data_IF_076957359162
#
_entry.id   IF_076957359162
#
_cell.length_a   1.000
_cell.length_b   1.000
_cell.length_c   1.000
_cell.angle_alpha   90.00
_cell.angle_beta   90.00
_cell.angle_gamma   90.00
#
_symmetry.space_group_name_H-M   'P 1'
#
loop_
_entity.id
_entity.type
_entity.pdbx_description
1 polymer ?
#
# COMPACT_ATOMS: atom_id res chain seq x y z
N UNK A 1 71.38 14.36 -42.12
CA UNK A 1 71.06 14.33 -40.55
C UNK A 1 69.80 14.60 -40.84
N UNK A 2 68.74 13.52 -40.19
CA UNK A 2 67.53 13.14 -40.69
C UNK A 2 66.37 13.92 -40.42
N UNK A 3 65.10 13.80 -41.30
CA UNK A 3 64.26 14.25 -41.05
C UNK A 3 63.23 13.36 -40.33
N UNK A 4 62.39 13.71 -39.60
CA UNK A 4 61.22 13.24 -38.94
C UNK A 4 60.02 14.34 -38.91
N UNK A 5 58.99 13.87 -39.64
CA UNK A 5 57.31 14.19 -39.44
C UNK A 5 57.35 13.19 -38.26
N UNK A 6 56.02 13.90 -36.96
CA UNK A 6 55.42 13.11 -36.46
C UNK A 6 53.82 13.15 -36.70
N UNK A 7 53.06 11.85 -37.15
CA UNK A 7 52.09 11.69 -37.18
C UNK A 7 51.64 11.05 -36.53
N UNK A 8 50.49 11.48 -35.69
CA UNK A 8 49.44 10.86 -34.43
C UNK A 8 48.18 9.91 -35.04
N UNK A 9 48.88 8.46 -34.58
CA UNK A 9 47.88 7.50 -34.89
C UNK A 9 46.83 7.43 -33.86
N UNK A 10 45.48 7.16 -34.64
CA UNK A 10 44.26 6.62 -33.67
C UNK A 10 44.49 5.10 -33.04
N UNK A 11 44.62 4.86 -32.31
CA UNK A 11 44.20 3.30 -31.57
C UNK A 11 43.14 3.17 -31.47
N UNK A 12 42.32 2.12 -31.76
CA UNK A 12 41.04 1.39 -31.12
C UNK A 12 41.28 0.21 -30.00
N UNK A 13 39.84 0.18 -29.46
CA UNK A 13 39.80 -0.75 -28.00
C UNK A 13 39.94 -1.99 -28.39
N UNK A 14 40.94 -2.51 -27.33
CA UNK A 14 41.31 -4.58 -27.79
C UNK A 14 39.79 -5.49 -27.92
N UNK A 15 40.01 -6.06 -29.03
CA UNK A 15 38.87 -7.07 -29.04
C UNK A 15 39.38 -8.24 -28.14
N UNK A 16 37.92 -8.93 -27.11
CA UNK A 16 38.98 -9.88 -26.65
C UNK A 16 37.97 -10.79 -27.31
N UNK A 17 39.46 -11.81 -27.63
CA UNK A 17 39.01 -13.02 -28.53
C UNK A 17 37.98 -14.12 -27.67
N UNK A 18 37.45 -14.44 -28.64
CA UNK A 18 36.25 -15.57 -28.28
C UNK A 18 36.81 -16.90 -27.56
N UNK A 19 37.70 -17.01 -27.87
CA UNK A 19 38.47 -18.39 -26.70
C UNK A 19 38.23 -18.06 -24.94
N UNK A 20 38.48 -16.35 -24.60
CA UNK A 20 38.03 -16.01 -23.45
C UNK A 20 37.19 -16.55 -23.15
N UNK A 21 36.02 -16.22 -23.65
CA UNK A 21 34.45 -16.01 -23.31
C UNK A 21 34.10 -17.04 -23.25
N UNK A 22 35.12 -18.30 -24.11
CA UNK A 22 34.55 -19.59 -23.75
C UNK A 22 34.90 -20.19 -22.34
N UNK A 23 36.33 -19.93 -22.34
CA UNK A 23 36.81 -20.72 -20.98
C UNK A 23 35.82 -19.69 -20.16
N UNK A 24 35.26 -18.65 -19.97
CA UNK A 24 34.34 -18.11 -18.68
C UNK A 24 33.21 -18.67 -18.26
N UNK A 25 32.97 -19.31 -19.34
CA UNK A 25 31.27 -19.91 -19.80
C UNK A 25 31.55 -21.16 -18.89
N UNK A 26 32.54 -22.05 -19.05
CA UNK A 26 32.79 -23.48 -18.65
C UNK A 26 33.30 -23.30 -17.27
N UNK A 27 33.53 -22.31 -17.11
CA UNK A 27 33.73 -22.12 -15.40
C UNK A 27 32.88 -21.66 -14.48
N UNK A 28 31.49 -20.93 -15.37
CA UNK A 28 29.86 -21.13 -14.73
C UNK A 28 29.48 -22.38 -14.74
N UNK A 29 29.25 -23.24 -15.41
CA UNK A 29 28.97 -25.15 -15.78
C UNK A 29 29.51 -25.73 -14.53
N UNK A 30 31.33 -25.27 -13.86
CA UNK A 30 31.62 -25.73 -12.85
C UNK A 30 31.38 -25.29 -11.53
N UNK A 31 30.55 -24.16 -11.41
CA UNK A 31 30.21 -23.64 -10.25
C UNK A 31 28.81 -24.31 -10.17
N UNK A 32 27.63 -23.94 -10.83
CA UNK A 32 26.65 -25.07 -11.01
C UNK A 32 26.51 -26.36 -10.61
N UNK A 33 27.53 -26.93 -10.91
CA UNK A 33 27.86 -28.41 -10.55
C UNK A 33 27.86 -28.73 -8.72
N UNK A 34 28.64 -27.34 -8.36
CA UNK A 34 28.98 -27.38 -7.11
C UNK A 34 27.98 -27.05 -6.67
N UNK A 35 27.39 -26.01 -6.68
CA UNK A 35 26.06 -25.67 -6.04
C UNK A 35 24.84 -27.10 -5.91
N UNK A 36 24.67 -27.73 -7.13
CA UNK A 36 23.95 -28.65 -6.85
C UNK A 36 24.29 -30.33 -6.24
N UNK A 37 25.83 -30.52 -5.87
CA UNK A 37 26.06 -31.42 -5.51
C UNK A 37 26.18 -31.26 -3.21
N UNK A 38 25.97 -29.69 -3.18
CA UNK A 38 26.06 -29.78 -1.63
C UNK A 38 24.65 -29.76 -0.85
N UNK A 39 23.46 -29.64 -1.81
CA UNK A 39 22.24 -29.25 -0.91
C UNK A 39 21.47 -30.64 -0.59
N UNK A 40 22.26 -31.44 0.38
CA UNK A 40 21.47 -32.43 1.13
C UNK A 40 21.75 -32.36 3.16
N UNK A 41 21.13 -31.23 2.95
CA UNK A 41 21.14 -30.94 4.48
C UNK A 41 19.18 -31.21 4.81
N UNK A 42 18.34 -32.41 5.22
CA UNK A 42 17.14 -32.27 5.08
C UNK A 42 16.35 -31.04 6.00
N UNK A 43 15.45 -30.34 5.70
CA UNK A 43 14.11 -29.72 6.00
C UNK A 43 14.11 -28.72 5.28
N UNK A 44 12.27 -28.96 4.87
CA UNK A 44 11.72 -28.07 4.26
C UNK A 44 11.43 -28.80 2.74
N UNK A 45 10.40 -29.00 3.16
CA UNK A 45 9.70 -29.42 1.58
C UNK A 45 9.59 -27.69 0.98
N UNK A 46 9.70 -27.59 -0.39
CA UNK A 46 8.69 -26.72 -1.23
C UNK A 46 7.52 -26.49 -1.70
N UNK A 47 6.86 -25.27 -1.00
CA UNK A 47 5.82 -24.67 -0.88
C UNK A 47 5.03 -24.66 -2.21
N UNK A 48 5.49 -25.17 -3.20
CA UNK A 48 4.98 -25.09 -4.69
C UNK A 48 4.49 -26.60 -5.25
N UNK A 49 4.55 -27.68 -4.29
CA UNK A 49 4.02 -28.55 -4.43
C UNK A 49 2.68 -28.76 -3.92
N UNK A 50 2.68 -28.13 -2.67
CA UNK A 50 1.90 -28.34 -1.79
C UNK A 50 0.01 -26.86 -2.29
N UNK A 51 0.62 -26.42 -3.34
CA UNK A 51 -0.47 -25.38 -3.80
C UNK A 51 -1.17 -25.91 -5.77
N UNK A 52 -0.30 -27.78 -5.70
CA UNK A 52 -0.67 -28.47 -6.87
C UNK A 52 -1.44 -29.06 -6.32
N UNK A 53 -1.70 -29.74 -5.09
CA UNK A 53 -2.52 -31.04 -4.30
C UNK A 53 -3.90 -29.97 -4.27
N UNK A 54 -4.12 -29.05 -3.88
CA UNK A 54 -5.17 -28.07 -2.95
C UNK A 54 -6.38 -28.05 -4.44
N UNK A 55 -5.85 -27.76 -5.35
CA UNK A 55 -6.16 -27.58 -6.48
C UNK A 55 -7.52 -28.43 -6.90
N UNK A 56 -6.85 -29.51 -7.02
CA UNK A 56 -7.93 -30.75 -7.25
C UNK A 56 -9.09 -31.44 -6.36
N UNK A 57 -9.21 -30.96 -5.38
CA UNK A 57 -9.66 -31.15 -4.53
C UNK A 57 -10.90 -29.97 -4.13
N UNK A 58 -12.07 -29.91 -5.04
CA UNK A 58 -13.19 -29.26 -4.02
C UNK A 58 -14.90 -30.17 -4.75
N UNK A 59 -15.62 -30.77 -3.42
CA UNK A 59 -16.56 -31.54 -3.84
C UNK A 59 -17.69 -31.34 -4.63
N UNK A 60 -18.27 -31.83 -5.90
CA UNK A 60 -19.62 -32.16 -6.29
C UNK A 60 -20.75 -33.13 -5.41
N UNK A 61 -21.63 -32.60 -4.99
CA UNK A 61 -22.92 -33.51 -4.25
C UNK A 61 -23.97 -33.55 -5.51
N UNK A 62 -24.11 -34.95 -5.75
CA UNK A 62 -25.37 -35.52 -6.21
C UNK A 62 -26.12 -34.69 -7.15
N UNK A 63 -26.00 -36.13 -8.05
CA UNK A 63 -27.71 -36.51 -8.18
C UNK A 63 -27.77 -37.93 -9.09
N UNK A 64 -28.22 -39.42 -8.69
CA UNK A 64 -28.30 -40.62 -9.18
C UNK A 64 -29.47 -40.52 -10.18
N UNK A 65 -28.94 -41.11 -11.41
CA UNK A 65 -29.67 -42.37 -11.72
C UNK A 65 -28.76 -43.30 -13.03
N UNK A 66 -28.64 -44.23 -13.40
CA UNK A 66 -29.53 -45.27 -13.80
C UNK A 66 -29.16 -45.45 -15.70
N UNK A 67 -27.57 -46.55 -15.42
CA UNK A 67 -27.47 -47.93 -16.41
C UNK A 67 -28.08 -47.45 -17.97
N UNK A 68 -26.66 -47.73 -18.61
CA UNK A 68 -27.02 -48.74 -19.73
C UNK A 68 -27.20 -48.97 -21.38
N UNK A 69 -25.78 -48.56 -22.09
CA UNK A 69 -26.09 -49.62 -23.44
C UNK A 69 -26.19 -48.67 -24.85
N UNK A 70 -24.51 -48.36 -25.27
CA UNK A 70 -24.74 -48.55 -26.90
C UNK A 70 -25.40 -48.79 -27.98
N UNK A 71 -25.75 -47.94 -28.84
CA UNK A 71 -25.06 -48.39 -29.89
C UNK A 71 -25.43 -47.17 -30.96
N UNK A 72 -24.75 -47.31 -32.71
CA UNK A 72 -24.66 -46.63 -33.74
C UNK A 72 -24.39 -45.59 -33.98
N UNK A 73 -23.53 -45.37 -35.35
CA UNK A 73 -22.56 -44.69 -35.83
C UNK A 73 -23.69 -44.17 -37.06
N UNK A 74 -24.09 -42.93 -37.26
CA UNK A 74 -23.27 -42.64 -39.09
C UNK A 74 -23.49 -41.13 -38.97
N UNK A 75 -22.65 -40.87 -40.71
CA UNK A 75 -21.83 -39.42 -41.01
C UNK A 75 -22.31 -38.72 -41.53
N UNK A 76 -21.94 -37.26 -41.48
CA UNK A 76 -21.93 -36.70 -42.64
C UNK A 76 -21.02 -35.23 -41.79
N UNK A 77 -20.01 -35.24 -43.08
CA UNK A 77 -18.97 -33.70 -43.16
C UNK A 77 -19.68 -32.56 -42.99
N UNK A 78 -18.60 -31.55 -42.25
CA UNK A 78 -17.98 -30.79 -42.86
C UNK A 78 -17.20 -30.23 -41.83
N UNK A 79 -15.69 -30.13 -43.24
CA UNK A 79 -14.22 -29.20 -42.03
C UNK A 79 -14.75 -28.26 -40.86
N UNK A 80 -14.51 -28.62 -39.72
CA UNK A 80 -14.33 -26.86 -38.93
C UNK A 80 -12.98 -26.94 -38.91
N UNK A 81 -12.13 -25.65 -39.16
CA UNK A 81 -10.66 -25.95 -39.20
C UNK A 81 -10.65 -25.20 -37.60
N UNK A 82 -10.43 -25.83 -36.52
CA UNK A 82 -10.17 -25.76 -35.55
C UNK A 82 -9.03 -24.61 -34.91
N UNK A 83 -9.42 -23.22 -35.57
CA UNK A 83 -8.23 -22.28 -34.88
C UNK A 83 -8.54 -22.33 -33.57
N UNK A 84 -7.06 -22.98 -33.07
CA UNK A 84 -6.95 -22.88 -31.44
C UNK A 84 -6.81 -21.34 -31.05
N UNK A 85 -7.76 -20.32 -30.93
CA UNK A 85 -8.03 -19.19 -30.07
C UNK A 85 -7.01 -19.34 -28.96
N UNK A 86 -5.68 -18.20 -29.08
CA UNK A 86 -5.02 -17.69 -28.36
C UNK A 86 -6.59 -16.44 -27.98
N UNK A 87 -6.75 -17.22 -26.42
CA UNK A 87 -7.47 -16.27 -25.76
C UNK A 87 -6.32 -15.02 -25.01
N UNK A 88 -6.65 -13.45 -25.79
CA UNK A 88 -5.93 -12.70 -25.57
C UNK A 88 -6.47 -12.63 -23.77
N UNK A 89 -5.21 -12.13 -23.27
CA UNK A 89 -4.77 -12.28 -22.09
C UNK A 89 -6.10 -11.24 -21.26
N UNK A 90 -6.42 -9.81 -22.10
CA UNK A 90 -7.47 -8.77 -21.86
C UNK A 90 -8.69 -8.97 -21.64
N UNK A 91 -9.17 -10.24 -21.54
CA UNK A 91 -10.69 -10.67 -21.15
C UNK A 91 -10.71 -10.67 -19.67
N UNK A 92 -9.18 -11.06 -18.94
CA UNK A 92 -9.44 -10.94 -17.27
C UNK A 92 -9.40 -9.79 -16.58
N UNK A 93 -9.48 -8.47 -17.20
CA UNK A 93 -9.43 -7.41 -16.84
C UNK A 93 -10.29 -6.43 -17.24
N UNK A 94 -11.76 -6.93 -18.21
CA UNK A 94 -12.09 -5.65 -18.02
C UNK A 94 -13.23 -5.04 -17.28
N UNK A 95 -12.86 -3.67 -17.08
CA UNK A 95 -13.82 -2.86 -15.72
C UNK A 95 -15.26 -3.44 -16.20
N UNK A 96 -15.87 -3.64 -15.57
CA UNK A 96 -17.81 -4.30 -15.19
C UNK A 96 -17.93 -2.86 -15.62
N UNK A 97 -19.24 -2.89 -16.76
CA UNK A 97 -19.78 -1.87 -17.11
C UNK A 97 -20.38 -1.03 -16.38
N UNK A 98 -20.86 -1.42 -14.94
CA UNK A 98 -21.43 -0.45 -14.14
C UNK A 98 -20.79 0.44 -13.48
N UNK A 99 -19.06 0.09 -13.47
CA UNK A 99 -18.16 1.10 -12.94
C UNK A 99 -17.18 2.40 -14.03
N UNK A 100 -17.85 2.03 -15.14
CA UNK A 100 -17.83 2.95 -16.30
C UNK A 100 -18.95 4.10 -16.30
N UNK A 101 -18.33 5.18 -16.06
CA UNK A 101 -19.22 6.74 -15.98
C UNK A 101 -19.12 6.79 -17.55
N UNK A 102 -20.30 8.06 -17.74
CA UNK A 102 -20.69 8.27 -19.20
C UNK A 102 -19.86 9.51 -19.33
N UNK A 103 -19.15 9.77 -20.84
CA UNK A 103 -18.08 11.01 -20.79
C UNK A 103 -18.91 12.28 -20.84
N UNK A 104 -20.58 12.30 -20.90
CA UNK A 104 -20.99 13.48 -20.58
C UNK A 104 -21.17 13.79 -18.83
N UNK A 105 -20.90 13.18 -18.03
CA UNK A 105 -21.36 13.37 -16.69
C UNK A 105 -20.67 14.77 -16.16
N UNK A 106 -19.66 15.14 -16.90
CA UNK A 106 -18.56 16.19 -16.90
C UNK A 106 -17.65 15.86 -16.87
N UNK A 107 -16.40 16.98 -15.62
CA UNK A 107 -15.17 16.61 -15.91
C UNK A 107 -14.32 17.00 -16.97
N UNK A 108 -12.96 16.55 -17.32
CA UNK A 108 -12.25 16.62 -18.23
C UNK A 108 -11.08 15.23 -18.51
N UNK A 109 -10.92 14.98 -19.72
CA UNK A 109 -10.29 13.62 -20.00
C UNK A 109 -9.20 14.30 -19.78
N UNK A 110 -7.96 13.01 -18.95
CA UNK A 110 -6.61 13.08 -18.59
C UNK A 110 -6.02 13.29 -20.18
N UNK A 111 -4.81 13.99 -20.30
CA UNK A 111 -4.02 13.45 -21.44
C UNK A 111 -2.53 13.25 -21.46
N UNK A 112 -1.89 12.85 -22.30
CA UNK A 112 -0.99 11.96 -22.63
C UNK A 112 0.44 12.36 -21.70
N UNK A 113 0.36 14.12 -21.63
CA UNK A 113 1.37 14.67 -20.85
C UNK A 113 1.19 14.31 -19.41
N UNK A 114 -0.19 14.27 -18.89
CA UNK A 114 -0.48 13.65 -17.46
C UNK A 114 -0.57 12.57 -17.27
N UNK A 115 -0.90 11.68 -18.32
CA UNK A 115 -0.36 9.93 -17.77
C UNK A 115 1.50 9.50 -17.46
N UNK A 116 2.23 10.40 -18.49
CA UNK A 116 3.04 10.41 -18.79
C UNK A 116 3.98 10.82 -17.30
N UNK A 117 3.52 12.16 -16.76
CA UNK A 117 4.10 12.49 -15.47
C UNK A 117 3.31 12.15 -14.38
N UNK A 118 2.16 11.36 -14.56
CA UNK A 118 1.92 10.67 -13.04
C UNK A 118 2.50 9.13 -12.96
N UNK A 119 2.83 8.44 -14.40
CA UNK A 119 3.88 7.59 -14.58
C UNK A 119 5.28 7.37 -13.86
N UNK A 120 5.79 8.50 -14.00
CA UNK A 120 7.30 9.01 -13.96
C UNK A 120 7.26 9.16 -12.15
N UNK A 121 6.14 9.85 -11.87
CA UNK A 121 5.88 10.09 -10.01
C UNK A 121 5.60 9.18 -9.41
N UNK A 122 4.76 7.82 -9.80
CA UNK A 122 4.29 6.82 -9.43
C UNK A 122 5.35 5.48 -9.72
N UNK A 123 6.21 5.79 -10.79
CA UNK A 123 6.85 4.53 -10.90
C UNK A 123 8.61 4.68 -10.62
N UNK A 124 8.72 5.64 -11.23
CA UNK A 124 10.17 6.35 -11.75
C UNK A 124 10.13 6.20 -13.29
N UNK A 125 9.40 5.30 -13.85
CA UNK A 125 9.20 5.15 -15.65
C UNK A 125 8.36 4.72 -15.89
N UNK A 126 7.91 5.51 -17.33
CA UNK A 126 6.47 5.08 -17.91
C UNK A 126 6.00 3.99 -18.30
N UNK A 127 7.11 2.99 -18.57
CA UNK A 127 6.52 1.57 -18.97
C UNK A 127 6.23 0.54 -17.87
N UNK A 128 5.73 0.95 -16.23
CA UNK A 128 5.70 0.41 -15.46
C UNK A 128 4.24 0.12 -15.16
N UNK A 129 3.28 -0.65 -15.22
CA UNK A 129 2.09 -1.03 -15.13
C UNK A 129 1.87 -1.39 -13.48
N UNK A 130 0.64 -1.27 -13.18
CA UNK A 130 0.16 -1.90 -11.92
C UNK A 130 -0.24 -3.52 -12.51
N UNK A 131 0.21 -4.36 -11.12
CA UNK A 131 0.24 -5.76 -11.45
C UNK A 131 -1.04 -6.13 -10.72
N UNK A 132 -1.09 -7.22 -11.38
CA UNK A 132 -2.36 -8.42 -10.40
C UNK A 132 -2.97 -7.74 -9.80
N UNK A 133 -2.25 -7.68 -8.59
CA UNK A 133 -2.47 -7.89 -6.97
C UNK A 133 -2.91 -6.34 -6.87
N UNK A 134 -2.56 -4.93 -7.52
CA UNK A 134 -3.09 -4.02 -7.38
C UNK A 134 -4.35 -3.94 -8.06
N UNK A 135 -4.73 -4.53 -9.30
CA UNK A 135 -5.66 -4.40 -10.35
C UNK A 135 -6.61 -4.70 -9.39
N UNK A 136 -6.97 -5.71 -8.88
CA UNK A 136 -8.16 -6.72 -7.75
C UNK A 136 -8.23 -5.78 -6.73
N UNK A 137 -7.32 -5.21 -6.56
CA UNK A 137 -7.44 -4.33 -4.97
C UNK A 137 -8.75 -2.69 -4.79
N UNK A 138 -9.62 -3.02 -3.99
CA UNK A 138 -10.62 -2.10 -3.84
C UNK A 138 -10.63 -2.13 -2.55
N UNK A 139 -11.40 -0.68 -2.02
CA UNK A 139 -11.63 -0.99 -0.44
C UNK A 139 -13.15 -1.64 0.39
N UNK A 140 -12.48 -3.38 0.66
CA UNK A 140 -13.65 -4.15 1.04
C UNK A 140 -13.77 -4.15 2.69
N UNK A 141 -14.95 -3.51 2.53
CA UNK A 141 -15.38 -3.46 4.55
C UNK A 141 -15.54 -4.99 4.57
N UNK A 142 -15.21 -5.39 6.11
CA UNK A 142 -15.81 -6.49 6.74
C UNK A 142 -17.19 -6.23 6.70
N UNK A 143 -18.03 -7.85 6.75
CA UNK A 143 -19.20 -7.65 6.94
C UNK A 143 -19.71 -6.70 8.02
N UNK A 144 -21.60 -6.11 7.69
CA UNK A 144 -21.83 -5.49 8.36
C UNK A 144 -22.39 -5.99 9.39
N UNK A 145 -23.11 -4.86 10.27
CA UNK A 145 -23.66 -5.42 11.37
C UNK A 145 -22.96 -6.43 12.47
N UNK A 146 -21.02 -6.40 12.64
CA UNK A 146 -20.52 -6.83 13.27
C UNK A 146 -19.64 -6.23 14.38
N UNK A 147 -18.97 -6.64 15.42
CA UNK A 147 -17.69 -5.86 16.10
C UNK A 147 -16.44 -5.33 15.38
N UNK A 148 -17.01 -5.88 13.71
CA UNK A 148 -15.75 -5.27 12.96
C UNK A 148 -16.17 -4.61 11.41
N UNK A 149 -17.55 -4.66 11.76
CA UNK A 149 -18.08 -3.54 10.71
C UNK A 149 -17.51 -2.36 10.50
N UNK A 150 -16.90 -1.45 11.06
CA UNK A 150 -16.00 -0.39 10.91
C UNK A 150 -14.94 -0.48 10.24
N UNK A 151 -14.18 -1.85 9.83
CA UNK A 151 -13.11 -2.33 9.31
C UNK A 151 -12.90 -2.80 8.29
N UNK A 152 -11.84 -2.16 7.27
CA UNK A 152 -12.03 -3.07 5.91
C UNK A 152 -10.63 -3.88 6.26
N UNK A 153 -10.83 -4.94 4.97
CA UNK A 153 -10.20 -5.93 4.81
C UNK A 153 -8.35 -5.65 4.57
N UNK A 154 -8.04 -5.70 4.66
CA UNK A 154 -6.26 -5.09 4.23
C UNK A 154 -5.10 -6.62 4.73
N UNK A 155 -5.08 -7.88 3.59
CA UNK A 155 -4.30 -8.92 3.93
C UNK A 155 -3.23 -8.22 3.24
N UNK A 156 -2.09 -9.27 2.90
CA UNK A 156 -0.86 -9.23 2.75
C UNK A 156 -0.58 -8.98 1.62
N UNK A 157 -1.49 -7.63 0.80
CA UNK A 157 -1.01 -7.09 -0.67
C UNK A 157 -0.34 -5.79 -0.52
N UNK A 158 0.59 -5.20 -1.53
CA UNK A 158 1.16 -4.00 -2.06
C UNK A 158 0.33 -2.78 -1.65
N UNK A 159 -0.90 -2.75 -1.55
CA UNK A 159 -1.85 -2.02 -1.23
C UNK A 159 -2.42 -1.87 0.27
N UNK A 160 -2.15 -2.56 1.16
CA UNK A 160 -2.12 -2.71 2.70
C UNK A 160 -1.80 -1.18 2.84
N UNK A 161 -1.21 -0.50 2.84
CA UNK A 161 -0.40 0.58 3.57
C UNK A 161 -1.25 1.82 3.34
N UNK A 162 -2.04 1.87 1.90
CA UNK A 162 -3.02 2.47 1.77
C UNK A 162 -4.10 2.41 2.25
N UNK A 163 -4.55 1.15 2.19
CA UNK A 163 -5.43 0.95 3.23
C UNK A 163 -5.97 0.93 4.31
N UNK A 164 -4.87 0.92 5.12
CA UNK A 164 -4.69 1.27 6.67
C UNK A 164 -4.61 2.75 7.01
N UNK A 165 -3.97 3.47 5.76
CA UNK A 165 -3.93 4.94 6.45
C UNK A 165 -5.78 5.29 5.91
N UNK A 166 -6.35 4.88 5.31
CA UNK A 166 -8.06 5.08 4.77
C UNK A 166 -8.95 4.61 6.45
N UNK A 167 -8.14 3.84 6.70
CA UNK A 167 -8.80 2.68 7.98
C UNK A 167 -8.86 3.96 8.85
N UNK A 168 -7.55 4.65 9.34
CA UNK A 168 -7.44 5.44 10.62
C UNK A 168 -8.25 6.64 10.04
N UNK A 169 -8.79 7.15 8.65
CA UNK A 169 -9.58 8.34 8.40
C UNK A 169 -10.93 7.37 8.72
N UNK A 170 -11.36 6.64 8.61
CA UNK A 170 -12.48 5.84 8.58
C UNK A 170 -12.70 6.16 10.27
N UNK A 171 -11.82 5.29 11.30
CA UNK A 171 -11.64 5.45 12.64
C UNK A 171 -12.29 6.95 13.04
N UNK A 172 -11.48 7.98 12.61
CA UNK A 172 -11.56 9.67 12.58
C UNK A 172 -12.87 9.74 12.72
N UNK A 173 -13.73 9.58 11.45
CA UNK A 173 -14.86 10.00 11.31
C UNK A 173 -16.12 9.31 12.46
N UNK A 174 -15.72 7.53 12.10
CA UNK A 174 -16.78 7.39 13.21
C UNK A 174 -16.78 7.99 14.62
N UNK A 175 -15.69 8.09 15.27
CA UNK A 175 -15.22 8.27 16.72
C UNK A 175 -15.29 10.01 16.91
N UNK A 176 -14.66 10.44 16.24
CA UNK A 176 -14.92 12.08 16.20
C UNK A 176 -15.53 13.20 15.20
N UNK A 177 -15.88 12.54 14.42
CA UNK A 177 -16.64 13.69 13.36
C UNK A 177 -17.64 13.20 13.17
N UNK A 178 -18.71 12.21 13.16
CA UNK A 178 -20.04 11.86 13.19
C UNK A 178 -20.73 12.19 13.95
N UNK A 179 -20.68 12.14 15.18
CA UNK A 179 -21.12 12.13 16.51
C UNK A 179 -21.06 13.52 17.21
N UNK A 180 -20.39 14.45 16.89
CA UNK A 180 -19.68 15.53 17.73
C UNK A 180 -19.11 15.34 18.59
N UNK A 181 -19.26 16.33 20.00
CA UNK A 181 -19.26 16.29 21.03
C UNK A 181 -20.15 15.30 21.84
N UNK A 182 -20.46 14.33 21.83
CA UNK A 182 -21.00 13.06 22.39
C UNK A 182 -19.81 12.29 22.65
N UNK A 183 -20.18 11.54 24.08
CA UNK A 183 -18.60 10.47 24.58
C UNK A 183 -18.80 9.55 23.71
N UNK A 184 -17.32 9.63 23.32
CA UNK A 184 -16.76 8.25 22.08
C UNK A 184 -16.77 7.16 22.67
N UNK A 185 -17.69 6.33 22.32
CA UNK A 185 -17.83 5.11 22.72
C UNK A 185 -17.45 3.69 21.77
N UNK A 186 -16.25 2.75 22.18
CA UNK A 186 -16.25 1.87 21.04
C UNK A 186 -17.71 1.18 20.32
N UNK A 187 -18.62 1.61 20.72
CA UNK A 187 -19.80 0.64 20.40
C UNK A 187 -20.17 1.55 19.21
N UNK A 188 -19.83 3.04 18.89
CA UNK A 188 -20.03 3.68 17.57
C UNK A 188 -18.88 2.98 16.35
N UNK A 189 -18.57 2.05 16.89
CA UNK A 189 -17.62 1.42 15.30
C UNK A 189 -18.11 0.40 15.03
N UNK A 190 -19.25 -0.19 16.03
CA UNK A 190 -20.02 -1.55 16.07
C UNK A 190 -20.74 -1.57 14.98
N UNK A 191 -21.22 -2.37 14.55
CA UNK A 191 -23.01 -2.83 14.25
C UNK A 191 -23.35 -1.94 13.23
N UNK A 192 -22.20 -1.56 12.36
CA UNK A 192 -22.70 -0.78 10.87
C UNK A 192 -23.40 -1.32 10.16
N UNK A 193 -24.35 -0.75 9.35
CA UNK A 193 -25.18 -1.18 8.44
C UNK A 193 -23.89 -0.83 7.17
N UNK A 194 -24.23 -1.69 5.77
CA UNK A 194 -23.84 -1.15 4.78
C UNK A 194 -23.47 0.32 4.28
N UNK A 195 -24.67 0.59 4.26
CA UNK A 195 -25.21 2.23 4.07
C UNK A 195 -24.15 3.64 4.42
N UNK A 196 -23.94 2.83 6.38
CA UNK A 196 -22.80 3.85 7.15
C UNK A 196 -21.59 3.56 6.81
N UNK A 197 -21.06 2.38 6.48
CA UNK A 197 -19.77 1.82 5.84
C UNK A 197 -19.52 2.86 4.46
N UNK A 198 -20.88 2.42 3.87
CA UNK A 198 -20.31 3.44 2.50
C UNK A 198 -20.06 4.40 2.68
N UNK A 199 -20.71 5.53 3.95
CA UNK A 199 -20.57 7.05 4.01
C UNK A 199 -19.43 6.94 4.68
N UNK A 200 -19.01 6.30 5.46
CA UNK A 200 -17.68 6.62 6.49
C UNK A 200 -16.43 6.35 5.33
N UNK A 201 -16.60 5.76 4.43
CA UNK A 201 -15.49 5.48 3.03
C UNK A 201 -15.57 6.74 2.28
N UNK A 202 -16.58 7.31 1.48
CA UNK A 202 -16.70 8.43 0.97
C UNK A 202 -16.24 9.51 1.96
N UNK A 203 -16.74 9.85 2.90
CA UNK A 203 -15.91 11.11 3.94
C UNK A 203 -14.58 10.78 4.30
N UNK A 204 -14.46 9.37 4.84
CA UNK A 204 -12.87 9.05 4.83
C UNK A 204 -12.21 9.34 3.31
N UNK A 205 -12.16 8.98 2.75
CA UNK A 205 -11.43 9.33 0.83
C UNK A 205 -11.74 10.72 0.68
N UNK A 206 -12.82 11.56 0.75
CA UNK A 206 -12.82 13.16 0.68
C UNK A 206 -12.09 13.70 1.54
N UNK A 207 -11.77 13.09 3.15
CA UNK A 207 -11.19 13.87 3.89
C UNK A 207 -9.63 13.77 3.78
N UNK A 208 -8.89 12.96 3.13
CA UNK A 208 -7.84 12.53 2.83
C UNK A 208 -7.51 13.10 1.41
N UNK A 209 -8.31 13.47 0.22
CA UNK A 209 -7.80 13.97 -1.20
C UNK A 209 -8.02 15.50 -0.98
N UNK A 210 -9.02 16.28 0.13
CA UNK A 210 -9.11 17.76 0.32
C UNK A 210 -7.83 18.16 1.06
N UNK A 211 -7.21 17.23 2.24
CA UNK A 211 -6.33 17.48 2.89
C UNK A 211 -5.03 17.57 1.82
N UNK A 212 -4.79 17.03 0.52
CA UNK A 212 -3.82 16.79 -0.33
C UNK A 212 -3.89 18.19 -1.36
N UNK A 213 -5.25 18.59 -1.55
CA UNK A 213 -5.21 19.63 -2.40
C UNK A 213 -5.44 21.06 -1.21
N UNK A 214 -5.12 21.04 0.10
CA UNK A 214 -4.65 21.63 1.52
C UNK A 214 -5.92 22.61 1.65
N UNK A 215 -6.91 21.94 1.48
CA UNK A 215 -8.64 22.23 1.53
C UNK A 215 -8.99 23.22 0.67
N UNK A 216 -8.12 23.64 -0.40
CA UNK A 216 -8.88 24.54 -1.54
C UNK A 216 -8.95 23.82 -2.45
N UNK A 217 -8.94 22.21 -3.11
CA UNK A 217 -9.54 21.70 -3.93
C UNK A 217 -9.34 20.07 -3.83
N UNK A 218 -9.59 19.23 -5.22
CA UNK A 218 -9.92 17.50 -4.80
C UNK A 218 -10.13 17.81 -6.31
N UNK A 219 -9.74 16.23 -6.77
CA UNK A 219 -9.32 15.34 -8.13
C UNK A 219 -9.98 14.28 -7.52
N UNK A 220 -11.38 13.70 -8.19
CA UNK A 220 -11.72 12.49 -8.37
C UNK A 220 -11.65 11.91 -9.59
N UNK A 221 -10.90 10.59 -9.93
CA UNK A 221 -10.81 9.85 -10.56
C UNK A 221 -11.38 9.00 -11.00
N UNK A 222 -12.22 8.84 -12.26
CA UNK A 222 -12.94 7.47 -12.94
C UNK A 222 -12.75 7.25 -14.08
N UNK A 223 -13.51 6.30 -14.98
CA UNK A 223 -13.24 5.86 -15.99
C UNK A 223 -14.02 5.18 -16.82
N UNK A 224 -14.13 6.05 -18.04
CA UNK A 224 -15.08 6.41 -19.38
C UNK A 224 -14.79 5.02 -20.06
N UNK A 225 -15.59 4.79 -20.96
CA UNK A 225 -15.95 3.83 -21.53
C UNK A 225 -14.86 3.67 -23.06
N UNK A 226 -14.40 4.55 -23.33
CA UNK A 226 -13.17 4.91 -24.62
C UNK A 226 -11.94 5.79 -24.42
N UNK A 227 -10.73 5.32 -24.60
CA UNK A 227 -9.73 5.51 -24.36
C UNK A 227 -9.48 7.45 -25.33
N UNK A 228 -9.49 8.00 -24.09
CA UNK A 228 -8.85 9.46 -24.68
C UNK A 228 -7.80 9.50 -25.60
N UNK A 229 -6.33 8.58 -25.79
CA UNK A 229 -5.16 8.81 -26.24
C UNK A 229 -4.70 7.46 -26.45
N UNK A 230 -3.97 7.23 -27.41
CA UNK A 230 -3.80 5.89 -28.07
C UNK A 230 -1.70 5.66 -27.79
N UNK A 231 -1.51 4.69 -27.22
CA UNK A 231 -0.22 4.35 -27.10
C UNK A 231 0.73 5.38 -27.84
N UNK A 232 1.82 6.05 -27.02
CA UNK A 232 3.05 6.63 -28.01
C UNK A 232 4.45 5.94 -28.10
N UNK A 233 5.23 6.45 -27.96
CA UNK A 233 6.49 5.52 -27.88
C UNK A 233 7.41 5.76 -26.89
N UNK A 234 6.79 6.50 -26.04
CA UNK A 234 7.29 6.95 -24.36
C UNK A 234 6.61 6.10 -23.58
N UNK A 235 5.52 5.78 -23.65
CA UNK A 235 4.34 5.35 -22.95
C UNK A 235 3.87 3.61 -22.93
N UNK A 236 4.04 3.15 -21.89
CA UNK A 236 3.06 1.36 -22.46
C UNK A 236 1.31 1.94 -21.72
N UNK A 237 0.47 1.33 -22.91
CA UNK A 237 -0.58 1.58 -22.68
C UNK A 237 -1.41 0.89 -21.98
N UNK A 238 -1.64 0.93 -20.54
CA UNK A 238 -2.67 0.00 -19.74
C UNK A 238 -3.83 -0.17 -19.89
N UNK A 239 -4.21 0.17 -20.59
CA UNK A 239 -6.04 0.14 -21.15
C UNK A 239 -7.19 0.41 -19.95
N UNK A 240 -6.42 1.45 -18.98
CA UNK A 240 -7.07 1.97 -17.77
C UNK A 240 -6.76 3.46 -17.84
N UNK A 241 -5.55 4.15 -17.79
CA UNK A 241 -5.19 5.18 -17.51
C UNK A 241 -5.44 6.15 -18.61
N UNK A 242 -5.48 5.14 -20.06
CA UNK A 242 -5.60 6.16 -20.87
C UNK A 242 -7.72 7.30 -20.71
N UNK A 243 -8.45 6.17 -20.03
CA UNK A 243 -9.79 6.16 -19.78
C UNK A 243 -10.06 7.04 -19.00
N UNK A 244 -9.43 7.30 -18.15
CA UNK A 244 -9.46 8.34 -17.02
C UNK A 244 -10.45 9.90 -17.46
N UNK A 245 -11.01 9.82 -16.45
CA UNK A 245 -12.27 11.60 -16.39
C UNK A 245 -11.69 12.00 -15.21
N UNK A 246 -11.16 13.00 -15.08
CA UNK A 246 -10.75 13.66 -13.90
C UNK A 246 -12.04 14.78 -13.71
N UNK A 247 -12.29 14.71 -12.19
CA UNK A 247 -13.30 15.85 -11.80
C UNK A 247 -12.92 16.51 -10.88
N UNK A 248 -12.85 18.27 -10.53
CA UNK A 248 -12.12 19.06 -9.91
C UNK A 248 -13.52 19.23 -8.84
N UNK A 249 -13.15 19.82 -7.59
CA UNK A 249 -14.02 20.07 -6.78
C UNK A 249 -13.44 21.59 -6.07
N UNK A 250 -14.29 22.40 -6.12
CA UNK A 250 -13.61 23.53 -4.79
C UNK A 250 -14.62 23.33 -3.61
N UNK A 251 -15.33 22.49 -3.33
CA UNK A 251 -16.30 22.66 -2.14
C UNK A 251 -16.21 21.17 -1.56
N UNK A 252 -15.80 20.82 -0.31
CA UNK A 252 -15.63 19.82 0.29
C UNK A 252 -16.99 18.92 0.41
N UNK A 253 -18.16 19.09 0.45
CA UNK A 253 -19.98 18.85 0.83
C UNK A 253 -20.34 18.26 -0.24
N UNK A 254 -20.09 19.07 -1.97
CA UNK A 254 -20.37 18.65 -2.88
C UNK A 254 -19.32 17.24 -3.34
N UNK A 255 -17.98 17.52 -2.79
CA UNK A 255 -16.85 16.60 -3.21
C UNK A 255 -17.47 15.21 -2.64
N UNK A 256 -17.90 15.26 -1.13
CA UNK A 256 -18.15 14.20 -0.49
C UNK A 256 -19.63 13.54 -0.82
N UNK A 257 -20.66 14.19 -1.42
CA UNK A 257 -22.19 14.13 -1.87
C UNK A 257 -21.36 13.46 -3.67
N UNK A 258 -20.74 13.60 -4.03
CA UNK A 258 -20.18 13.01 -5.48
C UNK A 258 -19.48 11.69 -5.43
N UNK A 259 -18.74 11.76 -4.16
CA UNK A 259 -17.91 10.66 -3.70
C UNK A 259 -19.30 9.57 -2.89
N UNK A 260 -20.24 9.80 -2.72
CA UNK A 260 -21.19 9.13 -1.70
C UNK A 260 -22.01 8.61 -2.97
N UNK A 261 -22.55 8.93 -3.97
CA UNK A 261 -23.18 9.05 -5.52
C UNK A 261 -21.78 7.65 -5.89
N UNK A 262 -21.01 7.79 -6.09
CA UNK A 262 -19.97 6.77 -7.16
C UNK A 262 -19.05 5.62 -5.95
N UNK A 263 -19.89 5.37 -4.71
CA UNK A 263 -18.62 4.99 -3.91
C UNK A 263 -18.71 3.58 -3.83
N UNK A 264 -19.38 3.22 -4.97
CA UNK A 264 -19.43 1.35 -5.82
C UNK A 264 -17.92 1.63 -6.82
N UNK A 265 -17.58 2.69 -7.22
CA UNK A 265 -16.71 2.39 -8.26
C UNK A 265 -15.33 2.73 -7.26
N UNK A 266 -15.11 2.42 -5.75
CA UNK A 266 -14.00 2.59 -4.76
C UNK A 266 -14.46 1.10 -4.04
N UNK A 267 -15.42 0.63 -4.08
CA UNK A 267 -15.36 -0.39 -2.58
C UNK A 267 -15.67 -1.55 -3.42
N UNK A 268 -16.41 -2.32 -5.10
CA UNK A 268 -16.81 -3.37 -5.49
C UNK A 268 -15.43 -3.95 -6.26
N UNK A 269 -15.74 -5.54 -6.16
CA UNK A 269 -15.14 -6.23 -6.76
C UNK A 269 -14.57 -5.47 -8.23
N UNK A 270 -13.40 -5.66 -8.98
CA UNK A 270 -13.09 -5.88 -10.33
C UNK A 270 -13.31 -4.38 -10.56
N UNK A 271 -13.53 -3.08 -9.80
CA UNK A 271 -13.92 -1.51 -9.76
C UNK A 271 -12.54 -0.83 -10.23
N UNK A 272 -10.91 -2.09 -9.54
CA UNK A 272 -9.71 -1.49 -9.22
C UNK A 272 -9.68 0.14 -9.14
N UNK A 273 -10.32 -0.19 -7.45
CA UNK A 273 -10.57 1.06 -6.47
C UNK A 273 -9.13 1.85 -5.71
N UNK A 274 -8.45 0.68 -5.54
CA UNK A 274 -7.64 1.51 -4.90
C UNK A 274 -6.43 2.04 -5.92
N UNK A 275 -6.54 2.08 -7.47
CA UNK A 275 -5.54 2.70 -8.49
C UNK A 275 -6.36 3.94 -8.45
N UNK A 276 -7.56 4.45 -8.68
CA UNK A 276 -9.03 5.21 -8.69
C UNK A 276 -8.16 6.10 -7.67
N UNK A 277 -8.27 5.85 -6.35
CA UNK A 277 -7.77 6.35 -5.31
C UNK A 277 -6.86 6.94 -5.14
N UNK A 278 -5.24 6.35 -5.55
CA UNK A 278 -4.52 6.50 -5.59
C UNK A 278 -4.22 7.63 -6.56
N UNK A 279 -5.01 7.55 -7.64
CA UNK A 279 -4.72 8.54 -8.86
C UNK A 279 -5.38 10.17 -8.61
N UNK A 280 -6.91 9.79 -7.97
CA UNK A 280 -7.44 10.96 -7.07
C UNK A 280 -6.53 11.46 -6.29
N UNK A 281 -6.00 10.92 -5.24
CA UNK A 281 -4.82 11.67 -4.54
C UNK A 281 -4.12 12.17 -5.12
N UNK A 282 -3.10 11.91 -6.16
CA UNK A 282 -1.73 12.40 -6.46
C UNK A 282 -2.65 14.08 -7.44
N UNK A 283 -3.79 13.83 -8.41
CA UNK A 283 -4.16 15.00 -8.61
C UNK A 283 -4.84 15.94 -7.87
N UNK A 284 -5.28 15.39 -7.16
CA UNK A 284 -5.80 16.60 -5.68
C UNK A 284 -4.14 17.28 -5.43
N UNK A 285 -3.47 16.74 -5.06
CA UNK A 285 -1.76 17.34 -4.91
C UNK A 285 -1.46 18.14 -5.95
N UNK A 286 -1.46 17.89 -7.56
CA UNK A 286 -1.13 17.89 -8.18
C UNK A 286 0.47 17.74 -8.66
N UNK A 287 0.38 17.24 -9.84
CA UNK A 287 2.15 16.79 -10.07
C UNK A 287 3.36 17.53 -9.89
N UNK A 288 2.74 18.64 -9.85
CA UNK A 288 3.95 19.87 -9.93
C UNK A 288 4.19 19.69 -8.47
N UNK A 289 3.59 19.90 -7.74
CA UNK A 289 3.85 20.02 -6.12
C UNK A 289 4.09 18.41 -5.77
N UNK A 290 3.99 17.73 -6.11
CA UNK A 290 4.74 16.60 -5.69
C UNK A 290 5.97 16.58 -5.84
N UNK A 291 6.50 17.08 -7.50
CA UNK A 291 7.57 17.06 -7.65
C UNK A 291 8.32 18.08 -6.50
N UNK A 292 7.75 19.04 -6.44
CA UNK A 292 8.42 19.64 -5.30
C UNK A 292 8.60 19.59 -3.71
N UNK A 293 7.47 18.57 -3.68
CA UNK A 293 7.45 17.58 -1.84
C UNK A 293 8.68 16.46 -2.45
N UNK A 294 9.04 15.85 -3.15
CA UNK A 294 9.91 15.20 -3.03
C UNK A 294 11.04 15.36 -2.89
N UNK A 295 12.51 14.77 -2.66
CA UNK A 295 13.97 14.99 -2.47
C UNK A 295 14.31 14.00 -3.15
N UNK A 296 16.05 14.16 -3.22
CA UNK A 296 16.82 13.46 -3.65
C UNK A 296 17.01 12.05 -3.12
N UNK A 297 16.27 11.36 -1.90
CA UNK A 297 16.13 9.74 -1.29
C UNK A 297 15.13 9.70 -1.61
N UNK A 298 13.53 10.50 -2.54
CA UNK A 298 12.76 9.67 -2.88
C UNK A 298 12.66 10.39 -3.79
N UNK A 299 12.82 9.75 -5.74
CA UNK A 299 12.14 10.49 -6.62
C UNK A 299 11.17 10.06 -7.07
N UNK A 300 10.50 9.11 -6.61
CA UNK A 300 8.68 8.00 -7.12
C UNK A 300 8.36 7.46 -5.57
N UNK A 301 7.22 7.60 -5.82
CA UNK A 301 6.06 6.83 -4.80
C UNK A 301 5.85 5.93 -4.21
N UNK A 302 5.59 4.46 -5.49
CA UNK A 302 5.81 3.22 -5.08
C UNK A 302 7.27 2.27 -5.55
N UNK A 303 7.77 1.52 -4.67
CA UNK A 303 8.61 0.68 -4.72
C UNK A 303 8.47 -0.42 -5.11
N UNK A 304 8.89 -0.92 -6.40
CA UNK A 304 8.87 -2.27 -6.91
C UNK A 304 9.57 -3.50 -5.88
N UNK A 305 9.15 -4.27 -5.49
CA UNK A 305 10.06 -5.09 -4.31
C UNK A 305 9.50 -6.74 -4.80
N UNK A 306 10.30 -7.78 -5.44
CA UNK A 306 9.72 -9.33 -4.66
C UNK A 306 8.21 -9.38 -5.94
N UNK A 307 8.60 -8.66 -7.04
CA UNK A 307 7.25 -8.74 -8.22
C UNK A 307 6.27 -8.03 -7.55
N UNK A 308 6.27 -7.05 -6.52
CA UNK A 308 4.96 -5.83 -6.65
C UNK A 308 5.23 -4.35 -6.18
N UNK A 309 4.35 -3.77 -6.16
CA UNK A 309 4.58 -2.33 -5.89
C UNK A 309 3.98 -2.26 -4.38
N UNK A 310 5.09 -1.36 -3.23
CA UNK A 310 4.65 -1.25 -1.92
C UNK A 310 5.13 0.37 -2.03
N UNK A 311 3.95 1.08 -1.36
CA UNK A 311 4.07 2.23 -1.14
C UNK A 311 5.41 2.70 -0.35
N UNK A 312 6.56 3.53 -0.38
CA UNK A 312 6.98 4.58 0.26
C UNK A 312 6.72 5.63 1.16
N UNK A 313 7.31 5.73 2.03
CA UNK A 313 6.85 7.07 3.10
C UNK A 313 6.32 7.97 2.68
N UNK A 314 7.04 8.76 1.81
CA UNK A 314 6.28 9.87 0.80
C UNK A 314 5.02 9.59 0.72
N UNK A 315 4.40 8.71 -0.07
CA UNK A 315 2.78 8.05 -0.40
C UNK A 315 2.18 8.50 1.03
N UNK A 316 2.92 7.67 1.74
CA UNK A 316 1.94 7.79 3.35
C UNK A 316 1.91 8.63 4.05
N UNK A 317 2.71 9.72 4.00
CA UNK A 317 3.08 11.61 4.36
C UNK A 317 1.95 11.84 3.84
N UNK A 318 1.37 12.04 2.36
CA UNK A 318 0.63 12.59 1.50
C UNK A 318 -0.54 12.10 2.30
N UNK A 319 -0.72 11.16 2.19
CA UNK A 319 -2.00 11.21 3.00
C UNK A 319 -2.48 11.16 4.45
N UNK A 320 -1.67 11.59 5.05
CA UNK A 320 -1.58 11.79 6.82
C UNK A 320 -1.48 13.21 6.88
N UNK A 321 -0.91 14.11 5.61
CA UNK A 321 -0.58 15.46 5.79
C UNK A 321 -0.70 15.89 4.58
N UNK A 322 -1.61 16.05 3.85
CA UNK A 322 -1.53 16.36 2.74
C UNK A 322 -0.38 16.74 1.98
N UNK A 323 1.12 16.27 2.74
CA UNK A 323 2.32 16.49 1.55
C UNK A 323 2.90 15.14 1.17
N UNK A 324 3.61 15.00 0.00
CA UNK A 324 4.62 14.02 0.31
C UNK A 324 6.32 13.60 0.38
N UNK A 325 6.10 14.92 1.70
CA UNK A 325 7.62 14.64 2.17
C UNK A 325 8.17 13.28 2.62
N UNK A 326 9.48 12.89 2.40
CA UNK A 326 9.98 11.48 1.81
C UNK A 326 10.38 11.00 3.46
N UNK A 327 10.69 11.93 4.82
CA UNK A 327 11.30 11.77 6.03
C UNK A 327 9.96 11.93 6.64
N UNK A 328 10.31 11.09 7.81
CA UNK A 328 9.40 11.28 9.10
C UNK A 328 9.63 11.82 10.34
N UNK A 329 10.91 12.87 10.40
CA UNK A 329 11.38 13.65 11.17
C UNK A 329 10.19 15.30 10.86
N UNK A 330 10.80 16.16 11.91
CA UNK A 330 10.00 17.49 11.64
C UNK A 330 10.66 18.06 11.30
N UNK A 331 10.13 19.05 10.45
CA UNK A 331 11.25 20.00 9.19
C UNK A 331 11.67 19.52 8.40
N UNK A 332 12.30 20.67 7.58
CA UNK A 332 13.24 20.14 6.67
C UNK A 332 14.49 20.05 6.96
N UNK A 333 15.63 19.19 7.04
CA UNK A 333 16.55 18.95 6.95
C UNK A 333 17.81 19.48 6.04
N UNK A 334 18.97 19.87 6.43
CA UNK A 334 19.70 20.33 5.52
C UNK A 334 21.38 19.42 5.81
N UNK A 335 21.61 18.38 4.74
CA UNK A 335 23.30 17.91 4.94
C UNK A 335 23.84 18.59 4.31
N UNK A 336 24.84 18.75 5.57
CA UNK A 336 26.10 19.99 5.39
C UNK A 336 26.80 19.04 4.65
N UNK A 337 27.41 18.30 3.84
CA UNK A 337 28.26 17.43 3.42
C UNK A 337 29.70 18.62 2.97
N UNK A 338 31.07 18.41 3.20
CA UNK A 338 31.59 19.04 2.40
C UNK A 338 31.21 20.48 1.63
N UNK A 339 30.61 21.27 1.40
CA UNK A 339 31.21 22.26 0.60
C UNK A 339 31.13 22.71 -0.79
N UNK A 340 30.16 21.52 -1.23
CA UNK A 340 29.34 21.44 -2.64
C UNK A 340 28.22 21.42 -3.21
N UNK A 341 27.42 20.91 -2.12
CA UNK A 341 25.63 20.91 -2.54
C UNK A 341 24.92 20.76 -1.65
N UNK A 342 23.86 21.98 -1.27
CA UNK A 342 23.54 21.43 -0.35
C UNK A 342 22.57 20.69 -0.44
N UNK A 343 21.90 19.28 -0.13
CA UNK A 343 21.01 18.73 0.14
C UNK A 343 19.74 18.83 1.38
N UNK A 344 19.27 19.10 0.66
CA UNK A 344 17.89 19.51 1.61
C UNK A 344 17.21 18.05 1.32
N UNK A 345 16.51 17.53 2.83
CA UNK A 345 15.63 16.61 3.05
C UNK A 345 14.59 16.64 3.64
N UNK A 346 13.26 16.74 3.12
CA UNK A 346 12.06 17.29 3.30
C UNK A 346 11.12 16.66 4.23
N UNK A 347 10.98 16.91 5.07
CA UNK A 347 10.58 15.92 6.67
C UNK A 347 8.74 17.00 6.65
N UNK A 348 8.41 16.42 8.08
CA UNK A 348 6.61 16.37 8.03
C UNK A 348 7.18 17.96 8.77
N UNK A 349 5.73 19.30 8.10
CA UNK A 349 6.11 20.22 8.38
C UNK A 349 4.26 21.01 8.79
N UNK A 350 3.52 19.59 9.14
CA UNK A 350 2.19 19.95 9.55
C UNK A 350 2.07 18.80 10.68
N UNK A 351 1.23 19.44 11.73
CA UNK A 351 0.60 18.30 12.87
C UNK A 351 -0.40 17.79 11.66
N UNK A 352 -0.01 16.65 11.69
CA UNK A 352 -1.42 15.71 11.42
C UNK A 352 -2.61 15.43 11.96
N UNK A 353 -3.45 14.99 11.59
CA UNK A 353 -4.77 14.74 12.38
C UNK A 353 -4.68 13.45 12.77
N UNK A 354 -4.16 12.09 11.63
CA UNK A 354 -3.70 10.88 12.33
C UNK A 354 -2.20 10.58 12.46
N UNK A 355 -1.80 10.31 13.21
CA UNK A 355 -0.12 10.13 13.36
C UNK A 355 0.27 9.12 13.14
N UNK A 356 1.63 8.79 12.70
CA UNK A 356 2.43 7.65 12.28
C UNK A 356 3.56 6.89 13.20
N UNK A 357 3.63 5.64 13.78
CA UNK A 357 4.39 4.89 14.39
C UNK A 357 4.94 4.12 13.58
N UNK A 358 6.39 3.60 13.85
CA UNK A 358 7.21 2.97 13.11
C UNK A 358 8.14 2.67 14.28
N UNK A 359 8.29 0.75 13.67
CA UNK A 359 9.03 -0.13 14.56
C UNK A 359 9.07 -1.01 13.39
N UNK A 360 10.80 -1.32 13.14
CA UNK A 360 11.14 -2.30 12.43
C UNK A 360 12.25 -3.13 13.18
N UNK A 361 12.28 -4.19 13.34
CA UNK A 361 13.50 -4.91 13.82
C UNK A 361 14.81 -5.28 13.64
N UNK A 362 15.33 -5.60 12.48
CA UNK A 362 15.80 -5.61 11.09
C UNK A 362 16.24 -3.71 11.47
N UNK A 363 15.78 -2.86 11.16
CA UNK A 363 16.23 -1.40 11.47
C UNK A 363 16.70 -1.41 12.42
N UNK A 364 16.17 -1.53 13.82
CA UNK A 364 16.85 -1.36 15.00
C UNK A 364 17.71 -2.00 14.86
N UNK A 365 18.43 -3.39 14.58
CA UNK A 365 19.75 -4.14 15.17
C UNK A 365 20.52 -3.73 14.41
N UNK A 366 20.22 -2.42 12.63
CA UNK A 366 21.41 -2.04 12.20
C UNK A 366 21.57 -0.54 12.66
N UNK A 367 20.80 -0.11 13.97
CA UNK A 367 21.02 1.52 13.75
C UNK A 367 21.02 1.86 12.58
N UNK A 368 19.68 2.07 12.29
CA UNK A 368 18.73 2.47 11.09
C UNK A 368 17.43 3.04 11.55
N UNK A 369 16.80 2.41 12.70
CA UNK A 369 15.14 2.74 12.62
C UNK A 369 14.89 4.47 12.88
N UNK A 370 14.01 4.79 11.72
CA UNK A 370 14.03 5.95 11.99
C UNK A 370 13.51 6.84 12.99
N UNK A 371 13.78 8.10 13.05
CA UNK A 371 13.33 9.30 14.44
C UNK A 371 12.23 9.65 13.63
N UNK A 372 10.94 8.79 14.11
CA UNK A 372 9.44 9.72 13.78
C UNK A 372 9.51 11.45 14.51
N UNK A 373 8.93 12.16 14.04
CA UNK A 373 8.89 13.49 14.88
C UNK A 373 7.63 13.71 15.23
N UNK A 374 7.35 14.72 16.24
CA UNK A 374 6.30 15.14 17.03
C UNK A 374 5.08 15.12 16.39
N UNK A 375 5.41 16.13 15.05
CA UNK A 375 4.20 16.29 14.45
C UNK A 375 3.47 14.80 13.53
N UNK A 376 4.12 13.78 13.56
CA UNK A 376 3.44 12.23 13.62
C UNK A 376 3.18 11.53 15.18
N UNK A 377 4.08 11.80 15.92
CA UNK A 377 3.92 11.45 17.24
C UNK A 377 2.82 11.85 18.09
N UNK A 378 2.49 12.42 17.88
CA UNK A 378 1.66 13.06 18.49
C UNK A 378 0.42 14.45 17.65
N UNK A 379 -0.67 12.97 17.23
CA UNK A 379 -1.67 13.37 16.28
C UNK A 379 -2.67 14.53 17.22
N UNK A 380 -3.58 15.02 16.36
CA UNK A 380 -4.69 15.85 16.93
C UNK A 380 -5.58 14.55 17.43
N UNK A 381 -6.09 13.81 16.45
CA UNK A 381 -6.92 12.43 17.34
C UNK A 381 -6.34 11.46 17.69
N UNK A 382 -5.95 10.72 18.61
CA UNK A 382 -5.43 9.54 19.09
C UNK A 382 -5.36 8.87 17.76
N UNK A 383 -5.23 8.93 16.91
CA UNK A 383 -5.42 7.58 16.18
C UNK A 383 -3.43 7.52 15.10
N UNK A 384 -2.98 6.46 15.34
CA UNK A 384 -1.84 6.43 15.15
C UNK A 384 -1.70 4.81 13.83
N UNK A 385 -1.39 5.57 12.19
CA UNK A 385 -0.86 4.11 11.53
C UNK A 385 0.76 4.15 12.20
N UNK A 386 0.32 2.30 12.46
CA UNK A 386 1.38 2.03 12.65
C UNK A 386 2.36 1.20 11.29
N UNK A 387 3.26 1.19 11.03
CA UNK A 387 4.11 0.31 10.40
C UNK A 387 5.26 -0.66 11.55
N UNK A 388 4.30 -2.04 11.23
CA UNK A 388 5.48 -2.75 12.79
C UNK A 388 6.27 -3.79 11.36
N UNK A 389 7.57 -4.09 11.40
CA UNK A 389 8.01 -4.73 10.54
C UNK A 389 7.68 -4.86 9.38
N UNK A 390 7.73 -3.79 8.50
CA UNK A 390 6.58 -3.47 7.16
C UNK A 390 5.37 -3.33 6.94
N UNK A 391 4.67 -4.05 7.80
CA UNK A 391 3.18 -4.54 8.15
C UNK A 391 2.29 -3.44 8.57
N UNK A 392 1.67 -2.83 7.99
CA UNK A 392 0.73 -1.29 8.62
C UNK A 392 -0.46 -1.71 9.02
N UNK A 393 -0.66 -1.21 9.97
CA UNK A 393 -1.94 -1.35 11.09
C UNK A 393 -2.54 0.08 12.13
N UNK A 394 -3.42 -0.14 12.53
CA UNK A 394 -4.14 1.18 13.21
C UNK A 394 -3.63 0.92 14.55
N UNK A 395 -3.43 2.21 15.43
CA UNK A 395 -3.74 2.03 16.60
C UNK A 395 -4.31 3.17 17.37
N UNK A 396 -5.45 3.48 18.16
CA UNK A 396 -6.03 4.14 18.52
C UNK A 396 -6.99 4.10 19.80
N UNK A 397 -6.97 5.75 20.08
CA UNK A 397 -7.68 5.87 21.43
C UNK A 397 -9.22 6.28 21.01
N UNK A 398 -9.78 6.14 22.09
CA UNK A 398 -11.50 6.60 22.15
C UNK A 398 -10.92 8.08 22.83
N UNK A 399 -10.14 8.79 23.76
CA UNK A 399 -10.58 9.50 24.37
C UNK A 399 -9.76 10.78 23.33
N UNK A 400 -10.45 11.85 23.15
CA UNK A 400 -9.67 12.38 22.10
C UNK A 400 -8.89 13.68 23.34
N UNK A 401 -8.90 13.49 24.17
CA UNK A 401 -8.25 14.60 24.75
C UNK A 401 -6.93 14.00 25.61
N UNK A 402 -6.45 12.21 25.24
CA UNK A 402 -5.45 11.61 25.67
C UNK A 402 -4.14 12.34 25.38
N UNK A 403 -3.94 13.12 23.99
CA UNK A 403 -2.75 14.07 23.92
C UNK A 403 -2.84 15.14 24.02
N UNK A 404 -3.47 15.64 24.93
CA UNK A 404 -3.74 17.06 25.36
C UNK A 404 -3.71 17.23 26.48
N UNK A 405 -3.87 16.12 27.93
CA UNK A 405 -3.71 15.99 28.68
C UNK A 405 -2.69 15.35 28.96
N UNK A 406 -1.35 15.86 29.48
CA UNK A 406 0.03 14.88 30.22
C UNK A 406 -0.58 13.93 31.27
N UNK A 407 -1.45 14.29 32.44
CA UNK A 407 -2.44 13.17 33.21
C UNK A 407 -2.62 11.97 32.70
N UNK A 408 -3.25 12.10 31.13
CA UNK A 408 -4.28 11.28 30.69
C UNK A 408 -3.26 10.13 29.98
N UNK A 409 -2.06 10.79 30.22
CA UNK A 409 -1.05 9.69 29.58
C UNK A 409 0.09 8.60 30.34
N UNK A 410 -0.75 8.66 31.18
CA UNK A 410 -0.15 8.00 32.26
C UNK A 410 -0.76 6.57 32.60
N UNK A 411 -2.14 6.04 32.11
CA UNK A 411 -2.94 5.30 32.18
C UNK A 411 -3.99 5.54 31.34
N UNK A 412 -4.27 4.53 30.45
CA UNK A 412 -5.31 4.85 29.20
C UNK A 412 -5.07 3.65 28.62
N UNK A 413 -6.40 3.33 28.10
CA UNK A 413 -6.34 2.28 26.75
C UNK A 413 -6.44 2.74 25.40
N UNK A 414 -5.76 1.69 24.59
CA UNK A 414 -5.76 1.86 23.25
C UNK A 414 -6.33 0.27 22.33
N UNK A 415 -6.56 0.63 21.02
CA UNK A 415 -6.71 -0.39 20.43
C UNK A 415 -6.46 -0.98 19.25
N UNK A 416 -6.25 -2.05 18.75
CA UNK A 416 -5.67 -2.08 17.85
C UNK A 416 -6.01 -3.06 17.07
N UNK A 417 -5.92 -3.09 15.68
CA UNK A 417 -6.65 -3.17 14.38
C UNK A 417 -5.58 -3.68 13.11
N UNK A 418 -4.94 -5.48 12.86
CA UNK A 418 -4.51 -5.67 12.12
C UNK A 418 -4.94 -5.44 10.30
N UNK A 419 -6.03 -5.43 9.81
CA UNK A 419 -6.23 -5.39 8.78
C UNK A 419 -6.75 -7.15 8.46
N UNK A 420 -5.97 -7.81 9.42
CA UNK A 420 -6.43 -9.38 8.70
C UNK A 420 -7.41 -9.79 9.11
N UNK A 421 -7.81 -10.71 8.24
CA UNK A 421 -9.34 -11.64 8.29
C UNK A 421 -9.67 -12.26 9.47
N UNK A 422 -8.22 -12.98 10.02
CA UNK A 422 -8.09 -13.96 11.05
C UNK A 422 -8.63 -13.26 12.34
N UNK A 423 -7.81 -11.52 12.35
CA UNK A 423 -8.94 -10.83 14.09
C UNK A 423 -10.17 -10.81 13.74
N UNK A 424 -10.79 -11.53 14.41
CA UNK A 424 -12.43 -11.26 14.51
C UNK A 424 -12.63 -10.21 15.65
N UNK A 425 -11.76 -9.96 16.77
CA UNK A 425 -12.20 -8.77 17.42
C UNK A 425 -10.99 -8.17 17.69
N UNK A 426 -11.64 -6.71 17.85
CA UNK A 426 -10.65 -5.64 18.11
C UNK A 426 -9.21 -5.33 19.32
N UNK A 427 -8.09 -5.84 19.16
CA UNK A 427 -7.59 -5.98 20.30
C UNK A 427 -7.46 -4.83 21.51
N UNK A 428 -7.28 -4.97 22.70
CA UNK A 428 -7.71 -4.11 23.53
C UNK A 428 -6.19 -4.04 24.37
N UNK A 429 -5.57 -2.98 24.39
CA UNK A 429 -4.46 -2.37 24.83
C UNK A 429 -4.49 -1.71 26.22
N UNK A 430 -4.07 -1.68 27.54
CA UNK A 430 -4.01 -0.81 28.70
C UNK A 430 -2.89 -0.16 28.68
N UNK A 431 -2.38 1.18 28.54
CA UNK A 431 -1.18 1.61 28.64
C UNK A 431 -1.02 2.12 30.03
N UNK A 432 0.42 1.68 30.66
CA UNK A 432 0.90 2.01 31.88
C UNK A 432 2.47 2.87 31.73
N UNK A 433 2.57 4.27 31.76
CA UNK A 433 3.57 4.73 31.36
C UNK A 433 4.36 5.37 33.06
N UNK A 434 3.97 5.00 33.75
CA UNK A 434 4.53 4.93 35.88
C UNK A 434 5.45 3.88 35.77
N UNK A 435 4.84 2.23 35.05
CA UNK A 435 5.60 1.75 35.70
C UNK A 435 7.07 0.97 35.00
N UNK A 436 8.10 1.46 35.39
CA UNK A 436 9.53 1.24 35.34
C UNK A 436 10.02 -0.13 35.30
N UNK A 437 8.97 -1.25 35.60
CA UNK A 437 9.36 -2.68 35.59
C UNK A 437 9.34 -3.36 34.10
N UNK A 438 9.66 -2.43 33.13
CA UNK A 438 10.02 -2.80 31.83
C UNK A 438 11.91 -3.23 32.13
N UNK A 439 13.08 -2.41 32.56
CA UNK A 439 13.78 -2.82 32.99
C UNK A 439 14.43 -3.63 33.87
N UNK A 440 13.64 -4.26 34.72
CA UNK A 440 14.27 -5.15 35.89
C UNK A 440 14.33 -6.66 35.62
N UNK A 441 13.36 -6.80 34.74
CA UNK A 441 13.05 -8.24 34.10
C UNK A 441 14.28 -8.54 33.17
N UNK A 442 15.06 -7.64 32.67
CA UNK A 442 15.57 -7.54 31.69
C UNK A 442 17.07 -7.94 32.00
N UNK A 443 17.76 -8.94 33.30
CA UNK A 443 19.00 -9.40 33.33
C UNK A 443 19.21 -10.89 32.96
N UNK A 444 17.98 -11.61 33.34
CA UNK A 444 18.15 -12.94 33.82
C UNK A 444 17.77 -14.01 32.38
N UNK A 445 17.14 -13.81 31.20
CA UNK A 445 16.53 -14.88 30.35
C UNK A 445 16.99 -14.46 28.65
N UNK A 446 17.66 -15.58 28.36
CA UNK A 446 18.47 -15.36 27.26
C UNK A 446 17.10 -16.42 26.33
N UNK A 447 15.91 -16.50 26.49
CA UNK A 447 14.49 -16.70 26.00
C UNK A 447 14.94 -15.99 23.91
N UNK A 448 14.10 -16.79 23.13
CA UNK A 448 13.57 -15.96 21.63
C UNK A 448 12.99 -14.68 21.86
N UNK A 449 13.97 -13.38 21.33
CA UNK A 449 13.79 -12.09 21.57
C UNK A 449 12.53 -11.48 20.65
N UNK A 450 11.81 -12.47 20.01
CA UNK A 450 10.54 -12.14 19.32
C UNK A 450 9.19 -12.13 20.48
N UNK A 451 9.37 -13.43 20.85
CA UNK A 451 8.59 -14.05 22.20
C UNK A 451 8.70 -12.84 23.48
N UNK A 452 10.11 -12.52 23.52
CA UNK A 452 10.37 -11.16 24.35
C UNK A 452 10.09 -10.07 24.41
N UNK A 453 10.04 -9.65 23.35
CA UNK A 453 9.48 -8.29 22.80
C UNK A 453 8.69 -8.26 21.66
N UNK A 454 7.17 -8.17 21.90
CA UNK A 454 6.28 -8.11 20.81
C UNK A 454 6.32 -6.91 20.01
N UNK A 455 6.12 -7.06 18.46
CA UNK A 455 6.35 -5.86 17.83
C UNK A 455 5.88 -4.56 18.23
N UNK A 456 4.50 -4.93 18.27
CA UNK A 456 3.11 -3.70 18.46
C UNK A 456 3.61 -3.30 19.83
N UNK A 457 4.18 -4.07 20.89
CA UNK A 457 4.38 -3.00 22.09
C UNK A 457 5.55 -2.21 22.01
N UNK A 458 6.68 -2.73 21.08
CA UNK A 458 7.82 -2.08 20.57
C UNK A 458 7.20 -0.62 20.02
N UNK A 459 6.46 -0.76 18.95
CA UNK A 459 5.72 0.60 18.26
C UNK A 459 5.46 1.48 19.55
N UNK A 460 4.53 0.83 20.46
CA UNK A 460 4.08 1.56 21.32
C UNK A 460 5.07 2.63 22.11
N UNK A 461 6.15 1.70 22.53
CA UNK A 461 7.50 2.20 23.11
C UNK A 461 8.31 3.75 22.53
N UNK A 462 8.22 3.52 21.32
CA UNK A 462 8.25 3.92 20.53
C UNK A 462 8.08 5.54 20.65
N UNK A 463 6.70 5.59 21.24
CA UNK A 463 6.28 7.13 21.51
C UNK A 463 5.46 6.99 22.79
N UNK A 464 5.65 6.07 23.95
CA UNK A 464 5.83 6.51 25.57
C UNK A 464 6.85 5.22 25.77
N UNK A 465 8.07 5.70 25.82
CA UNK A 465 9.08 5.12 26.25
C UNK A 465 9.21 4.36 28.01
N UNK A 466 9.40 3.12 27.70
CA UNK A 466 9.07 2.35 28.84
C UNK A 466 7.58 1.92 29.75
N UNK A 467 6.60 2.33 28.55
CA UNK A 467 5.14 1.99 28.69
C UNK A 467 5.42 0.22 29.34
N UNK A 468 4.73 -0.23 29.75
CA UNK A 468 3.78 -1.17 30.36
C UNK A 468 2.67 -1.67 29.64
N UNK A 469 2.45 -2.87 29.03
CA UNK A 469 1.14 -3.24 28.17
C UNK A 469 0.78 -4.28 28.57
N UNK A 470 -0.93 -4.41 29.16
CA UNK A 470 -1.76 -5.34 28.81
C UNK A 470 -2.29 -5.35 28.10
N UNK A 471 -2.19 -6.87 27.16
CA UNK A 471 -3.50 -7.20 26.36
C UNK A 471 -4.50 -7.99 26.46
N UNK A 472 -5.19 -7.69 28.14
CA UNK A 472 -6.17 -8.54 28.38
C UNK A 472 -6.45 -9.96 28.09
N UNK A 473 -5.11 -10.94 27.53
CA UNK A 473 -5.86 -12.24 27.54
C UNK A 473 -5.49 -12.66 25.69
N UNK A 474 -5.52 -11.27 24.55
CA UNK A 474 -5.14 -11.08 23.44
C UNK A 474 -4.00 -11.60 23.28
N UNK A 475 -3.60 -12.83 22.75
CA UNK A 475 -2.19 -12.56 21.65
C UNK A 475 -1.59 -11.85 21.50
N UNK A 476 -0.55 -10.95 21.72
CA UNK A 476 0.41 -10.11 21.10
C UNK A 476 0.49 -10.38 19.84
N UNK A 477 0.45 -9.03 19.04
CA UNK A 477 1.07 -9.39 17.39
C UNK A 477 2.55 -9.19 17.50
N UNK A 478 3.30 -10.46 16.45
CA UNK A 478 4.68 -10.34 16.29
C UNK A 478 5.03 -9.69 15.06
#
# INVERSE_FOLDING_TARGET
>A
MDKREAQGDLTSPPRMELDEITSKINDLDKWRSIFSSQGKDKSKLSYIELLHEDFQKKPTKSQENQKADEESEEKSDTLSIKKHGYFPANILYSIPKEFIVAADLGGYPISIEMAVELRKILFGNTFYTFNYEWKKSFFKFREPFTDMAYSLEADKTGTRAIQMAVQGHIIKYLLFTKHGDEHNSLQNLYEHSQKQQERALAVALADILWTAGEGNKAIICLITNEPYFTQGTDYKADHFTERLQLFEFVDKEILEKFLGAHIHCFKNEGCHGMILFLYSLLFSRTLRRLQDDLDFTTPHLLQFSLGNFSAKQALINLMLTGRASPQVFNGDQVLDEDNTEHHVQHGVLVRSDIGFLHWSREEMQQDRLPRVGSMLKTPKFPIWLCNVNGTYSVLFGINASLLCDWKMEHFFDLYFYNGQLSQRKTAHLTIDTHSHHWEERSKADEGDMEKKFPSVEMTVRTKWEGASINWHGSVPFY
#
